data_IF_383480709735
#
_entry.id   IF_383480709735
#
_cell.length_a   1.000
_cell.length_b   1.000
_cell.length_c   1.000
_cell.angle_alpha   90.00
_cell.angle_beta   90.00
_cell.angle_gamma   90.00
#
_symmetry.space_group_name_H-M   'P 1'
#
loop_
_entity.id
_entity.type
_entity.pdbx_description
1 polymer ?
#
# COMPACT_ATOMS: atom_id res chain seq x y z
N UNK A 1 -7.28 -51.67 39.70
CA UNK A 1 -7.70 -51.86 37.98
C UNK A 1 -7.23 -50.34 37.49
N UNK A 2 -6.14 -50.34 37.27
CA UNK A 2 -5.29 -49.21 36.45
C UNK A 2 -6.29 -48.78 35.19
N UNK A 3 -6.59 -47.72 34.88
CA UNK A 3 -6.87 -46.77 33.69
C UNK A 3 -6.04 -46.25 33.13
N UNK A 4 -5.44 -46.71 32.09
CA UNK A 4 -4.44 -46.37 31.19
C UNK A 4 -5.28 -45.09 30.17
N UNK A 5 -4.80 -43.97 29.70
CA UNK A 5 -5.60 -42.93 29.23
C UNK A 5 -4.27 -42.68 27.93
N UNK A 6 -5.08 -43.13 26.44
CA UNK A 6 -3.98 -43.25 25.61
C UNK A 6 -4.48 -41.92 25.23
N UNK A 7 -3.48 -40.53 25.37
CA UNK A 7 -3.61 -39.73 24.38
C UNK A 7 -3.13 -39.91 22.59
N UNK A 8 -3.70 -40.18 22.05
CA UNK A 8 -3.26 -39.86 20.64
C UNK A 8 -3.04 -38.32 20.06
N UNK A 9 -2.07 -37.94 20.27
CA UNK A 9 -1.14 -36.69 19.27
C UNK A 9 -1.44 -36.82 18.19
N UNK A 10 -2.35 -36.25 17.22
CA UNK A 10 -2.44 -35.94 15.99
C UNK A 10 -1.59 -34.68 15.52
N UNK A 11 -0.38 -34.77 14.93
CA UNK A 11 0.53 -33.75 14.37
C UNK A 11 -0.70 -33.72 13.18
N UNK A 12 -1.11 -32.56 12.62
CA UNK A 12 -1.24 -31.84 11.11
C UNK A 12 -0.46 -31.16 10.76
N UNK A 13 0.52 -31.95 10.04
CA UNK A 13 1.27 -30.84 9.06
C UNK A 13 0.81 -30.07 8.49
N UNK A 14 0.34 -28.94 8.68
CA UNK A 14 0.39 -28.03 7.83
C UNK A 14 1.10 -27.88 6.47
N UNK A 15 1.42 -28.22 5.53
CA UNK A 15 2.42 -27.47 4.24
C UNK A 15 1.89 -26.82 3.85
N UNK A 16 2.15 -25.46 4.19
CA UNK A 16 2.27 -24.21 3.44
C UNK A 16 3.03 -24.29 2.53
N UNK A 17 2.26 -24.28 1.05
CA UNK A 17 3.25 -24.33 -0.09
C UNK A 17 2.73 -22.72 -0.28
N UNK A 18 3.74 -21.93 0.02
CA UNK A 18 3.80 -20.46 -0.23
C UNK A 18 4.69 -20.77 -1.68
N UNK A 19 3.91 -20.60 -2.89
CA UNK A 19 4.04 -20.40 -3.73
C UNK A 19 5.14 -19.06 -4.03
N UNK A 20 6.37 -19.47 -3.93
CA UNK A 20 7.53 -18.17 -3.97
C UNK A 20 7.01 -17.50 -5.53
N UNK A 21 6.70 -16.58 -5.15
CA UNK A 21 6.22 -15.35 -5.61
C UNK A 21 7.23 -15.16 -7.14
N UNK A 22 7.50 -15.21 -8.21
CA UNK A 22 8.39 -14.82 -9.26
C UNK A 22 7.83 -13.45 -10.20
N UNK A 23 8.76 -12.42 -9.57
CA UNK A 23 8.13 -11.27 -10.39
C UNK A 23 8.56 -11.41 -11.76
N UNK A 24 9.44 -12.39 -12.33
CA UNK A 24 10.15 -11.88 -13.67
C UNK A 24 9.39 -12.67 -15.07
N UNK A 25 8.33 -13.06 -14.19
CA UNK A 25 7.08 -13.63 -15.05
C UNK A 25 6.15 -12.80 -15.26
N UNK A 26 6.04 -11.81 -15.06
CA UNK A 26 4.93 -10.31 -15.31
C UNK A 26 6.17 -9.33 -16.02
N UNK A 27 7.27 -9.14 -16.29
CA UNK A 27 7.88 -8.05 -17.42
C UNK A 27 7.45 -6.63 -17.06
N UNK A 28 7.40 -6.04 -16.08
CA UNK A 28 6.56 -4.77 -15.93
C UNK A 28 7.76 -3.84 -15.96
N UNK A 29 7.21 -2.77 -16.90
CA UNK A 29 8.25 -1.81 -16.98
C UNK A 29 7.57 -0.65 -15.85
N UNK A 30 8.49 0.69 -15.98
CA UNK A 30 7.94 1.26 -15.06
C UNK A 30 7.09 2.09 -15.38
N UNK A 31 6.08 2.70 -14.90
CA UNK A 31 5.16 3.74 -16.00
C UNK A 31 5.15 5.51 -15.80
N UNK A 32 6.79 5.60 -15.42
CA UNK A 32 7.05 7.26 -15.85
C UNK A 32 8.61 6.57 -15.94
N UNK A 33 9.26 7.40 -16.64
CA UNK A 33 10.87 7.49 -17.63
C UNK A 33 11.57 8.39 -16.75
N UNK A 34 11.14 8.55 -15.59
CA UNK A 34 12.43 9.40 -14.65
C UNK A 34 12.36 8.65 -13.43
N UNK A 35 13.59 9.19 -12.48
CA UNK A 35 14.44 8.30 -11.50
C UNK A 35 13.09 8.32 -10.81
N UNK A 36 12.97 7.11 -9.95
CA UNK A 36 12.26 6.58 -9.38
C UNK A 36 11.99 6.57 -7.94
N UNK A 37 11.29 8.12 -7.37
CA UNK A 37 11.04 8.50 -6.20
C UNK A 37 9.31 8.48 -6.19
N UNK A 38 9.93 8.25 -4.60
CA UNK A 38 7.73 8.12 -3.76
C UNK A 38 7.27 9.15 -2.85
N UNK A 39 6.25 9.12 -2.80
CA UNK A 39 5.81 10.12 -1.69
C UNK A 39 4.74 9.50 -0.66
N UNK A 40 4.14 8.33 -1.49
CA UNK A 40 3.44 7.23 -1.01
C UNK A 40 3.93 5.94 -1.27
N UNK A 41 3.71 4.82 0.05
CA UNK A 41 4.00 3.83 -0.59
C UNK A 41 2.32 2.45 0.01
N UNK A 42 2.55 1.51 -0.32
CA UNK A 42 1.47 0.80 -0.53
C UNK A 42 1.06 0.75 1.10
N UNK A 43 -0.13 0.15 1.27
CA UNK A 43 -0.74 0.04 2.85
C UNK A 43 -0.70 1.37 3.74
N UNK A 44 0.43 2.21 3.39
CA UNK A 44 0.48 3.69 4.35
C UNK A 44 -0.91 4.07 4.57
N UNK A 45 -1.35 4.25 6.02
CA UNK A 45 -2.54 4.82 7.05
C UNK A 45 -2.54 5.65 6.18
N UNK A 46 -3.62 6.39 5.76
CA UNK A 46 -4.72 7.88 5.36
C UNK A 46 -5.55 7.95 6.53
N UNK A 47 -6.18 9.08 6.31
CA UNK A 47 -7.31 9.44 7.41
C UNK A 47 -8.55 8.40 7.53
N UNK A 48 -9.29 7.96 6.58
CA UNK A 48 -9.75 7.22 6.68
C UNK A 48 -9.80 5.89 5.66
N UNK A 49 -8.54 5.27 5.07
CA UNK A 49 -8.41 4.17 4.21
C UNK A 49 -7.07 3.84 4.53
N UNK A 50 -6.68 2.80 3.89
CA UNK A 50 -5.30 2.35 3.96
C UNK A 50 -4.89 3.04 2.27
N UNK A 51 -3.80 3.36 2.02
CA UNK A 51 -3.20 3.74 0.75
C UNK A 51 -3.03 2.30 -0.74
N UNK A 52 -4.47 2.34 -1.84
CA UNK A 52 -4.46 1.09 -2.39
C UNK A 52 -2.88 1.31 -3.59
N UNK A 53 -2.01 1.84 -3.75
CA UNK A 53 -0.83 1.56 -4.29
C UNK A 53 0.28 2.61 -4.28
N UNK A 54 0.87 3.38 -5.03
CA UNK A 54 1.90 3.98 -5.02
C UNK A 54 2.34 5.04 -5.61
N UNK A 55 2.75 5.84 -4.82
CA UNK A 55 2.58 7.61 -5.31
C UNK A 55 4.12 8.09 -5.59
N UNK A 56 3.97 7.39 -7.15
CA UNK A 56 5.61 8.16 -7.89
C UNK A 56 5.37 9.84 -7.93
N UNK A 57 6.72 10.35 -7.40
CA UNK A 57 7.06 11.33 -7.70
C UNK A 57 6.63 12.03 -9.14
N UNK A 58 6.07 12.83 -9.45
CA UNK A 58 6.78 13.80 -10.60
C UNK A 58 7.85 15.22 -11.04
N UNK A 59 8.64 15.20 -9.91
CA UNK A 59 9.47 16.40 -9.78
C UNK A 59 8.58 17.67 -9.48
N UNK A 60 7.77 17.27 -8.89
CA UNK A 60 6.61 18.75 -8.02
C UNK A 60 6.06 19.36 -9.75
N UNK A 61 5.94 18.78 -11.03
CA UNK A 61 5.21 19.18 -11.91
C UNK A 61 4.23 18.33 -12.75
N UNK A 62 3.27 18.53 -12.97
CA UNK A 62 2.42 17.73 -14.02
C UNK A 62 3.55 17.85 -15.24
N UNK A 63 2.11 17.09 -16.26
CA UNK A 63 2.91 16.59 -17.77
C UNK A 63 4.24 16.07 -17.71
N UNK A 64 4.38 15.12 -16.49
CA UNK A 64 5.20 13.98 -17.13
C UNK A 64 4.71 12.85 -17.86
N UNK A 65 5.28 12.12 -19.10
CA UNK A 65 4.60 10.97 -20.39
C UNK A 65 4.16 10.15 -19.40
N UNK A 66 3.18 9.51 -18.95
CA UNK A 66 2.50 7.86 -18.19
C UNK A 66 2.45 6.81 -19.51
N UNK A 67 3.28 5.67 -19.21
CA UNK A 67 3.71 4.74 -19.68
C UNK A 67 2.87 3.61 -19.27
N UNK A 68 1.88 2.75 -20.39
CA UNK A 68 1.13 1.28 -19.97
C UNK A 68 2.71 0.24 -19.61
N UNK A 69 2.61 -0.38 -18.35
CA UNK A 69 3.59 -1.28 -17.85
C UNK A 69 3.74 -2.09 -18.36
N UNK A 70 2.73 -2.64 -19.13
CA UNK A 70 2.57 -4.38 -19.75
C UNK A 70 1.98 -3.83 -20.89
N UNK A 71 1.59 -4.96 -22.20
CA UNK A 71 0.92 -5.01 -22.98
C UNK A 71 -0.67 -5.66 -22.40
N UNK A 72 -1.28 -5.02 -22.96
CA UNK A 72 -2.52 -5.26 -22.36
C UNK A 72 -4.08 -4.30 -23.32
N UNK A 73 -4.71 -4.05 -22.50
CA UNK A 73 -6.08 -3.33 -23.28
C UNK A 73 -6.60 -2.09 -22.01
N UNK A 74 -7.28 -1.20 -22.80
CA UNK A 74 -7.80 -0.28 -21.95
C UNK A 74 -9.14 -0.91 -21.54
N UNK A 75 -9.58 -0.76 -20.14
CA UNK A 75 -10.86 -1.68 -19.30
C UNK A 75 -11.54 -0.58 -18.70
N UNK A 76 -11.00 0.46 -18.21
CA UNK A 76 -12.50 1.45 -17.62
C UNK A 76 -11.28 2.47 -17.91
N UNK A 77 -12.68 3.95 -17.78
CA UNK A 77 -11.95 5.71 -17.63
C UNK A 77 -12.77 5.58 -16.22
N UNK A 78 -12.09 6.56 -15.82
CA UNK A 78 -13.14 7.67 -14.42
C UNK A 78 -12.43 9.16 -14.48
N UNK A 79 -13.52 10.00 -14.70
CA UNK A 79 -12.97 11.54 -14.45
C UNK A 79 -14.40 12.03 -13.24
N UNK A 80 -13.84 12.38 -12.22
CA UNK A 80 -14.12 13.06 -11.47
C UNK A 80 -13.58 14.26 -10.51
N UNK A 81 -14.22 14.96 -10.19
CA UNK A 81 -13.55 15.99 -9.42
C UNK A 81 -13.18 15.75 -8.38
N UNK A 82 -12.99 15.05 -7.43
CA UNK A 82 -12.85 14.18 -6.31
C UNK A 82 -11.98 12.57 -6.63
N UNK A 83 -11.65 12.04 -5.51
CA UNK A 83 -11.00 10.71 -5.11
C UNK A 83 -9.58 10.71 -6.59
N UNK A 84 -9.81 9.31 -7.23
CA UNK A 84 -8.61 9.40 -8.12
C UNK A 84 -8.41 10.48 -8.98
N UNK A 85 -9.09 11.45 -9.58
CA UNK A 85 -9.56 12.48 -10.37
C UNK A 85 -9.43 11.53 -11.94
N UNK A 86 -8.42 11.94 -12.82
CA UNK A 86 -8.43 11.34 -14.17
C UNK A 86 -8.10 10.24 -13.60
N UNK A 87 -8.50 9.28 -14.43
CA UNK A 87 -7.72 7.51 -13.78
C UNK A 87 -8.21 6.47 -15.11
N UNK A 88 -7.23 5.81 -15.50
CA UNK A 88 -7.20 5.02 -16.36
C UNK A 88 -7.25 3.90 -15.66
N UNK A 89 -7.70 2.28 -16.73
CA UNK A 89 -7.64 1.31 -15.84
C UNK A 89 -7.29 0.57 -17.30
N UNK A 90 -5.94 -0.20 -17.16
CA UNK A 90 -5.37 -1.45 -18.54
C UNK A 90 -5.54 -2.54 -17.50
N UNK A 91 -6.03 -3.63 -18.12
CA UNK A 91 -6.12 -4.87 -17.90
C UNK A 91 -5.10 -5.53 -18.80
N UNK A 92 -4.14 -6.10 -18.13
CA UNK A 92 -2.79 -6.91 -19.14
C UNK A 92 -3.04 -8.24 -19.15
N UNK A 93 -2.52 -9.00 -20.15
CA UNK A 93 -3.02 -10.33 -20.65
C UNK A 93 -1.93 -11.24 -19.46
N UNK A 94 -1.02 -10.69 -18.54
CA UNK A 94 -0.56 -11.37 -17.65
C UNK A 94 -1.41 -11.57 -16.53
N UNK A 95 -2.15 -11.25 -16.58
CA UNK A 95 -3.53 -11.72 -15.30
C UNK A 95 -3.35 -10.61 -14.36
N UNK A 96 -2.76 -9.17 -14.43
CA UNK A 96 -2.73 -8.08 -13.87
C UNK A 96 -3.37 -6.83 -14.27
N UNK A 97 -4.27 -6.07 -13.55
CA UNK A 97 -4.36 -4.93 -13.81
C UNK A 97 -4.07 -3.76 -13.31
N UNK A 98 -3.14 -2.73 -13.93
CA UNK A 98 -2.53 -1.55 -13.80
C UNK A 98 -3.75 -0.65 -13.44
N UNK A 99 -3.67 0.73 -12.54
CA UNK A 99 -4.58 1.75 -12.35
C UNK A 99 -3.60 3.06 -12.26
N UNK A 100 -3.88 3.81 -13.02
CA UNK A 100 -3.09 5.33 -12.84
C UNK A 100 -3.89 6.37 -12.51
N UNK A 101 -3.78 7.16 -11.72
CA UNK A 101 -4.68 8.06 -11.62
C UNK A 101 -4.02 9.67 -11.04
N UNK A 102 -4.67 10.45 -10.58
CA UNK A 102 -4.01 12.09 -10.72
C UNK A 102 -3.91 12.26 -11.73
N UNK A 103 -4.23 12.09 -13.62
CA UNK A 103 -3.62 12.39 -14.31
C UNK A 103 -4.14 13.94 -14.75
N UNK A 104 -3.20 14.33 -15.52
CA UNK A 104 -3.76 15.48 -16.52
C UNK A 104 -4.71 15.66 -17.34
N UNK A 105 -4.01 15.17 -17.94
CA UNK A 105 -4.53 14.21 -19.41
C UNK A 105 -4.47 12.93 -19.85
N UNK A 106 -5.36 12.28 -20.70
CA UNK A 106 -4.88 11.22 -21.77
C UNK A 106 -4.78 11.71 -23.04
N UNK A 107 -4.20 10.67 -23.49
CA UNK A 107 -3.23 10.96 -24.80
C UNK A 107 -4.61 11.58 -26.04
N UNK A 108 -4.28 11.96 -26.82
CA UNK A 108 -5.78 12.38 -27.74
C UNK A 108 -6.58 11.47 -27.89
N UNK A 109 -6.42 10.53 -28.64
CA UNK A 109 -7.28 9.39 -29.33
C UNK A 109 -7.97 8.87 -27.81
N UNK A 110 -7.38 8.94 -26.78
CA UNK A 110 -8.00 8.38 -25.30
C UNK A 110 -8.65 9.67 -25.22
N UNK A 111 -8.84 10.32 -24.94
CA UNK A 111 -9.33 11.53 -24.57
C UNK A 111 -10.83 12.01 -25.03
N UNK A 112 -10.26 11.91 -26.72
CA UNK A 112 -11.38 11.93 -27.56
C UNK A 112 -12.98 11.08 -27.01
N UNK A 113 -12.52 9.58 -26.84
CA UNK A 113 -13.42 8.93 -25.94
C UNK A 113 -14.30 8.91 -24.78
N UNK A 114 -13.77 9.67 -24.09
CA UNK A 114 -13.80 10.41 -22.45
C UNK A 114 -14.53 10.97 -22.81
N UNK A 115 -14.26 12.24 -23.96
CA UNK A 115 -14.86 13.92 -23.72
C UNK A 115 -16.23 12.74 -24.89
N UNK A 116 -16.61 12.12 -25.96
CA UNK A 116 -17.94 11.70 -26.22
C UNK A 116 -18.45 11.41 -25.17
N UNK A 117 -18.29 10.56 -24.24
CA UNK A 117 -18.81 10.00 -23.28
C UNK A 117 -19.28 10.97 -22.56
N UNK A 118 -18.75 11.87 -22.02
CA UNK A 118 -19.01 13.48 -21.14
C UNK A 118 -19.91 14.14 -21.88
N UNK A 119 -20.23 13.98 -22.94
CA UNK A 119 -21.02 14.33 -23.74
C UNK A 119 -22.33 13.74 -24.24
N UNK A 120 -22.14 12.57 -24.50
CA UNK A 120 -23.33 11.48 -24.26
C UNK A 120 -24.17 11.50 -22.86
N UNK A 121 -24.07 12.18 -21.52
CA UNK A 121 -24.05 11.71 -20.23
C UNK A 121 -24.37 13.25 -19.95
N UNK A 122 -24.07 14.03 -20.96
CA UNK A 122 -24.22 15.53 -20.46
C UNK A 122 -23.43 16.03 -19.16
N UNK A 123 -22.13 15.40 -18.57
CA UNK A 123 -22.11 15.12 -17.17
C UNK A 123 -20.13 15.38 -17.77
N UNK A 124 -19.83 16.24 -16.48
CA UNK A 124 -18.17 16.24 -16.53
C UNK A 124 -17.64 14.90 -15.68
N UNK A 125 -18.15 14.50 -14.83
CA UNK A 125 -18.04 13.04 -13.98
C UNK A 125 -18.69 11.87 -15.02
N UNK A 126 -17.93 11.29 -15.43
CA UNK A 126 -17.92 9.78 -15.97
C UNK A 126 -17.14 8.77 -15.41
N UNK A 127 -17.55 7.73 -15.65
CA UNK A 127 -17.35 6.44 -14.70
C UNK A 127 -17.47 5.18 -15.78
N UNK A 128 -16.46 4.06 -16.64
CA UNK A 128 -17.44 3.71 -17.35
C UNK A 128 -16.19 2.49 -17.99
N UNK A 129 -16.47 1.42 -18.51
CA UNK A 129 -15.65 0.46 -19.00
C UNK A 129 -16.09 0.46 -20.51
N UNK A 130 -14.77 -0.37 -21.15
CA UNK A 130 -14.79 -1.36 -22.52
C UNK A 130 -14.97 -2.05 -22.49
N UNK A 131 -15.20 -3.25 -23.51
CA UNK A 131 -15.17 -4.01 -24.11
C UNK A 131 -13.63 -4.59 -23.85
N UNK A 132 -13.36 -6.05 -23.15
CA UNK A 132 -12.05 -6.57 -24.30
C UNK A 132 -11.76 -6.29 -25.00
N UNK A 133 -10.04 -5.88 -25.39
CA UNK A 133 -9.73 -5.71 -26.83
C UNK A 133 -10.13 -4.32 -27.37
N UNK A 134 -10.87 -3.62 -27.04
CA UNK A 134 -11.51 -2.34 -27.65
C UNK A 134 -10.21 -1.63 -28.28
N UNK A 135 -9.36 -1.41 -27.21
CA UNK A 135 -8.10 -0.23 -27.12
C UNK A 135 -7.13 -1.39 -26.64
N UNK A 136 -6.65 -1.83 -27.79
CA UNK A 136 -4.73 -2.63 -27.31
C UNK A 136 -3.94 -1.47 -27.13
N UNK A 137 -3.12 -1.66 -26.55
CA UNK A 137 -1.75 -0.72 -25.38
C UNK A 137 -0.97 -1.96 -25.60
N UNK A 138 0.57 -1.73 -25.86
CA UNK A 138 1.65 -2.09 -26.02
C UNK A 138 2.51 -1.73 -24.42
N UNK A 139 3.14 -2.38 -23.77
CA UNK A 139 4.30 -1.98 -22.95
C UNK A 139 4.89 -0.98 -23.30
N UNK A 140 5.05 -0.01 -22.52
CA UNK A 140 6.14 1.21 -22.56
C UNK A 140 5.31 2.10 -23.65
N UNK A 141 3.79 1.88 -24.07
CA UNK A 141 3.28 2.57 -24.69
C UNK A 141 2.58 4.24 -23.87
N UNK A 142 2.69 5.27 -24.63
CA UNK A 142 2.54 6.21 -23.90
C UNK A 142 0.37 6.37 -23.78
N UNK A 143 0.86 6.54 -22.10
CA UNK A 143 -0.89 6.55 -22.72
C UNK A 143 -2.23 8.02 -21.86
N UNK A 144 -0.89 8.83 -21.33
CA UNK A 144 -1.50 10.27 -20.97
C UNK A 144 -0.30 10.80 -20.32
N UNK A 145 -0.83 11.82 -19.46
CA UNK A 145 0.47 13.06 -18.71
C UNK A 145 -0.01 12.80 -17.17
N UNK A 146 1.01 12.63 -16.42
CA UNK A 146 1.10 13.00 -15.15
C UNK A 146 0.15 14.29 -14.50
N UNK A 147 -0.68 14.31 -13.31
CA UNK A 147 -1.45 15.71 -13.42
C UNK A 147 -1.56 15.85 -11.67
N UNK A 148 -2.50 16.81 -11.50
CA UNK A 148 -3.01 16.79 -9.73
C UNK A 148 -4.39 17.03 -9.89
N UNK A 149 -4.98 16.03 -10.56
CA UNK A 149 -6.86 16.00 -10.26
C UNK A 149 -7.16 15.14 -9.38
N UNK A 150 -8.55 15.49 -9.20
CA UNK A 150 -9.23 14.59 -8.31
C UNK A 150 -8.22 15.13 -6.42
N UNK A 151 -8.19 14.50 -5.69
CA UNK A 151 -8.17 14.74 -4.19
C UNK A 151 -6.60 14.43 -3.80
N UNK A 152 -5.79 15.27 -5.14
CA UNK A 152 -4.49 15.57 -4.83
C UNK A 152 -3.72 16.20 -3.67
N UNK A 153 -3.11 16.31 -3.33
CA UNK A 153 -2.19 17.45 -2.51
C UNK A 153 -0.95 18.27 -3.39
N UNK A 154 -0.81 17.47 -4.44
CA UNK A 154 -0.04 18.15 -5.28
C UNK A 154 1.01 17.58 -6.52
N UNK A 155 1.49 17.70 -7.45
CA UNK A 155 1.72 16.90 -8.76
C UNK A 155 2.31 15.32 -8.32
N UNK A 156 1.86 14.19 -8.69
CA UNK A 156 2.50 12.91 -8.62
C UNK A 156 1.52 11.87 -9.42
N UNK A 157 2.26 10.67 -9.56
CA UNK A 157 1.18 9.76 -10.36
C UNK A 157 1.13 9.02 -8.93
N UNK A 158 -0.47 8.90 -8.78
CA UNK A 158 -0.30 7.44 -8.41
C UNK A 158 -0.75 6.48 -9.16
N UNK A 159 -0.53 4.94 -8.36
CA UNK A 159 -0.24 3.70 -9.21
C UNK A 159 -0.47 2.72 -8.60
N UNK A 160 -1.26 2.07 -9.23
CA UNK A 160 -2.20 0.17 -8.39
C UNK A 160 -1.57 -0.72 -9.16
N UNK A 161 -1.48 -2.06 -8.70
CA UNK A 161 -1.80 -3.11 -9.78
C UNK A 161 -2.39 -4.06 -8.69
N UNK A 162 -3.60 -4.47 -9.42
CA UNK A 162 -4.42 -5.98 -9.05
C UNK A 162 -4.32 -6.69 -9.22
N UNK A 163 -5.30 -8.02 -8.97
CA UNK A 163 -5.52 -9.27 -9.77
C UNK A 163 -6.41 -8.77 -10.60
N UNK A 164 -6.49 -8.86 -11.72
CA UNK A 164 -7.55 -8.65 -12.62
C UNK A 164 -8.99 -9.42 -12.27
N UNK A 165 -9.39 -10.77 -11.95
CA UNK A 165 -9.96 -11.28 -11.28
C UNK A 165 -10.47 -11.25 -10.25
N UNK A 166 -10.13 -10.94 -9.15
CA UNK A 166 -10.28 -10.75 -7.60
C UNK A 166 -10.62 -9.20 -7.51
N UNK A 167 -9.94 -8.19 -8.67
CA UNK A 167 -9.81 -6.72 -8.30
C UNK A 167 -9.11 -6.85 -6.81
N UNK A 168 -8.13 -7.84 -5.99
CA UNK A 168 -7.69 -7.68 -4.55
C UNK A 168 -6.61 -6.54 -4.85
N UNK A 169 -5.80 -5.51 -4.11
CA UNK A 169 -4.94 -4.30 -4.63
C UNK A 169 -3.73 -5.88 -3.94
N UNK A 170 -2.81 -5.24 -5.00
CA UNK A 170 -1.36 -6.25 -5.10
C UNK A 170 -0.33 -5.02 -4.93
N UNK A 171 0.83 -5.04 -3.51
CA UNK A 171 1.51 -4.51 -3.22
C UNK A 171 2.80 -4.60 -4.20
N UNK A 172 2.73 -3.15 -5.09
CA UNK A 172 4.00 -2.91 -6.16
C UNK A 172 5.22 -3.27 -5.73
N UNK A 173 5.66 -2.89 -4.52
CA UNK A 173 7.18 -3.37 -4.16
C UNK A 173 7.57 -4.92 -4.62
N UNK A 174 6.57 -6.26 -4.52
CA UNK A 174 6.24 -7.17 -4.86
C UNK A 174 7.15 -7.18 -6.58
N UNK A 175 6.74 -6.00 -7.16
CA UNK A 175 7.11 -6.29 -8.73
C UNK A 175 8.11 -5.55 -9.31
N UNK A 176 8.37 -4.45 -8.26
CA UNK A 176 9.41 -3.36 -9.20
C UNK A 176 10.54 -3.76 -7.86
N UNK A 177 11.75 -3.52 -8.26
CA UNK A 177 13.05 -3.35 -7.57
C UNK A 177 13.14 -1.71 -7.44
N UNK A 178 12.47 -1.55 -6.03
CA UNK A 178 12.52 -0.28 -5.40
C UNK A 178 13.54 -0.16 -4.20
N UNK A 179 14.80 0.28 -4.48
CA UNK A 179 15.64 0.67 -3.04
C UNK A 179 14.86 1.25 -2.28
N UNK A 180 15.32 0.00 -1.05
CA UNK A 180 14.64 0.58 0.44
C UNK A 180 16.07 0.02 1.66
N UNK A 181 16.60 1.01 2.07
CA UNK A 181 17.84 0.94 3.06
C UNK A 181 17.40 1.34 4.05
N UNK A 182 16.62 2.05 4.60
CA UNK A 182 16.34 2.29 5.75
C UNK A 182 15.39 2.04 6.83
N UNK A 183 15.79 1.47 7.63
CA UNK A 183 15.18 0.93 8.32
C UNK A 183 13.72 2.02 9.46
N UNK A 184 12.92 1.24 9.30
CA UNK A 184 12.14 2.28 9.87
C UNK A 184 12.27 2.80 11.86
N UNK A 185 11.57 3.82 12.00
CA UNK A 185 11.93 4.65 13.37
C UNK A 185 10.84 4.67 13.80
N UNK A 186 11.04 4.11 15.29
CA UNK A 186 9.89 4.30 16.27
C UNK A 186 9.64 5.13 17.18
N UNK A 187 9.10 6.05 17.26
CA UNK A 187 8.79 7.48 17.74
C UNK A 187 8.16 7.34 18.99
N UNK A 188 7.31 6.34 19.31
CA UNK A 188 6.28 6.28 20.55
C UNK A 188 6.08 5.08 20.64
N UNK A 189 6.07 4.47 22.31
CA UNK A 189 5.30 3.02 22.47
C UNK A 189 4.59 3.64 23.41
N UNK A 190 3.31 2.83 23.81
CA UNK A 190 2.16 3.37 24.75
C UNK A 190 1.36 2.00 24.70
N UNK A 191 0.83 2.25 26.00
CA UNK A 191 0.01 1.27 26.86
C UNK A 191 -0.95 1.83 26.94
N UNK A 192 -2.07 1.64 26.96
CA UNK A 192 -3.42 1.80 26.59
C UNK A 192 -4.36 0.23 27.58
N UNK A 193 -4.64 0.65 29.08
CA UNK A 193 -5.39 0.20 29.60
C UNK A 193 -6.37 0.40 29.17
N UNK A 194 -7.33 -1.08 29.12
CA UNK A 194 -8.51 -1.25 28.97
C UNK A 194 -9.73 -0.46 29.78
N UNK A 195 -10.47 0.10 29.43
CA UNK A 195 -11.73 0.79 30.34
C UNK A 195 -12.55 -0.54 30.97
N UNK A 196 -12.11 0.25 32.52
CA UNK A 196 -12.62 -0.55 34.25
C UNK A 196 -11.59 -1.98 33.60
N UNK A 197 -10.95 -2.61 33.02
CA UNK A 197 -10.32 -4.17 32.91
C UNK A 197 -8.88 -4.30 32.74
N UNK A 198 -8.42 -2.72 32.92
CA UNK A 198 -6.68 -2.31 32.81
C UNK A 198 -6.24 -1.28 33.67
N UNK A 199 -4.73 -1.56 34.45
CA UNK A 199 -3.96 -0.67 35.38
C UNK A 199 -2.66 -0.63 34.53
N UNK A 200 -1.82 0.19 34.60
CA UNK A 200 -1.07 0.22 34.08
C UNK A 200 0.06 1.84 35.05
N UNK A 201 0.78 0.87 36.05
CA UNK A 201 1.66 1.85 37.05
C UNK A 201 0.50 2.26 37.87
N UNK A 202 -0.02 1.89 38.16
CA UNK A 202 -1.60 2.58 39.14
C UNK A 202 -2.69 3.02 38.36
N UNK A 203 -2.27 3.55 37.35
CA UNK A 203 -2.96 4.46 36.58
C UNK A 203 -3.97 3.71 35.49
N UNK A 204 -5.20 3.95 34.98
CA UNK A 204 -6.21 3.38 34.03
C UNK A 204 -6.20 4.52 32.83
N UNK A 205 -5.31 5.49 32.63
CA UNK A 205 -4.55 6.17 31.96
C UNK A 205 -3.85 5.54 30.75
N UNK A 206 -3.86 5.84 29.33
CA UNK A 206 -2.88 5.57 28.59
C UNK A 206 -1.56 6.21 29.15
N UNK A 207 -0.53 5.53 29.03
CA UNK A 207 0.95 5.87 29.11
C UNK A 207 1.69 5.67 27.82
N UNK A 208 2.32 6.73 27.78
CA UNK A 208 3.44 6.85 26.99
C UNK A 208 4.74 6.27 27.38
N UNK A 209 5.76 5.28 26.21
CA UNK A 209 6.53 4.72 27.14
C UNK A 209 8.05 5.86 25.84
N UNK A 210 8.59 5.95 27.06
CA UNK A 210 10.00 7.00 26.56
C UNK A 210 10.97 5.78 26.12
N UNK A 211 11.22 6.13 25.23
CA UNK A 211 12.45 5.22 24.46
C UNK A 211 13.77 5.42 24.05
N UNK A 212 14.95 5.03 24.23
CA UNK A 212 15.35 5.07 23.96
C UNK A 212 16.38 4.09 22.23
N UNK A 213 16.91 4.60 21.92
CA UNK A 213 17.96 3.70 20.38
C UNK A 213 19.12 3.29 21.27
N UNK A 214 19.14 1.72 21.04
CA UNK A 214 20.13 1.00 21.57
C UNK A 214 21.38 0.86 20.42
N UNK A 215 20.73 0.56 19.29
CA UNK A 215 21.10 0.90 17.73
C UNK A 215 20.33 1.07 17.10
N UNK A 216 20.73 1.36 15.44
CA UNK A 216 20.26 1.40 14.57
C UNK A 216 19.05 1.22 14.08
N UNK A 217 17.63 1.21 14.49
CA UNK A 217 16.73 0.39 14.25
C UNK A 217 15.91 -0.56 15.27
N UNK A 218 16.91 -0.26 16.79
CA UNK A 218 16.33 -1.06 18.02
C UNK A 218 16.21 -0.23 18.83
N UNK A 219 15.17 -0.18 19.47
CA UNK A 219 14.64 0.91 20.55
C UNK A 219 14.22 -0.23 21.82
N UNK A 220 14.25 0.31 23.09
CA UNK A 220 13.86 -0.23 24.45
C UNK A 220 13.35 1.13 25.36
N UNK A 221 12.67 0.79 26.05
CA UNK A 221 12.29 1.56 27.54
C UNK A 221 13.81 2.22 28.07
N UNK A 222 13.24 3.21 28.19
CA UNK A 222 14.96 3.96 28.67
C UNK A 222 14.72 3.96 30.39
N UNK A 223 16.41 3.70 30.53
CA UNK A 223 16.64 3.20 31.89
C UNK A 223 16.58 1.53 32.00
N UNK A 224 15.59 0.64 31.26
CA UNK A 224 15.76 -1.04 31.11
C UNK A 224 14.80 -0.78 32.54
N UNK A 225 13.58 0.35 32.98
CA UNK A 225 12.11 0.07 34.10
C UNK A 225 11.45 -1.42 33.91
N UNK A 226 11.39 -1.90 34.46
CA UNK A 226 10.19 -2.86 34.98
C UNK A 226 9.01 -2.18 34.76
N UNK A 227 8.14 -2.41 33.64
CA UNK A 227 6.88 -1.33 34.02
C UNK A 227 5.73 -2.48 34.19
N UNK A 228 4.45 -2.17 35.64
CA UNK A 228 3.84 -2.40 36.10
C UNK A 228 2.25 -2.17 35.76
N UNK A 229 2.38 -4.16 35.13
CA UNK A 229 0.80 -4.06 34.16
C UNK A 229 -0.36 -5.11 34.93
N UNK A 230 -1.28 -4.74 35.02
CA UNK A 230 -2.51 -5.38 35.31
C UNK A 230 -3.50 -5.43 34.56
N UNK A 231 -4.51 -6.52 34.11
CA UNK A 231 -5.79 -6.66 33.57
C UNK A 231 -5.32 -6.65 31.67
N UNK A 232 -6.52 -5.83 31.54
CA UNK A 232 -6.43 -5.89 30.19
C UNK A 232 -5.76 -4.47 29.18
N UNK A 233 -4.36 -4.64 28.70
CA UNK A 233 -3.35 -3.73 28.17
C UNK A 233 -3.59 -3.78 26.55
N UNK A 234 -3.71 -2.60 26.07
CA UNK A 234 -3.51 -3.00 24.60
C UNK A 234 -2.15 -1.86 24.36
N UNK A 235 -1.40 -2.25 23.33
CA UNK A 235 -0.32 -1.85 22.67
C UNK A 235 -0.59 -1.31 21.60
N UNK A 236 0.27 0.17 21.51
CA UNK A 236 0.68 0.85 20.42
C UNK A 236 2.04 1.48 20.41
N UNK A 237 2.07 1.20 18.82
CA UNK A 237 3.33 1.90 18.15
C UNK A 237 3.28 2.81 16.81
N UNK A 238 4.19 4.23 17.58
CA UNK A 238 3.95 5.32 16.44
C UNK A 238 5.40 4.98 15.99
N UNK A 239 5.33 4.69 14.59
CA UNK A 239 6.32 4.22 13.74
C UNK A 239 6.12 4.63 12.22
N UNK A 240 7.29 5.33 11.86
CA UNK A 240 7.24 5.61 10.33
C UNK A 240 8.43 5.23 9.48
N UNK A 241 8.45 4.51 8.72
CA UNK A 241 9.37 4.07 7.31
C UNK A 241 10.07 5.07 7.05
N UNK A 242 10.89 4.89 6.13
CA UNK A 242 11.83 6.07 5.48
C UNK A 242 12.88 5.28 4.06
N UNK A 243 12.96 6.21 3.09
CA UNK A 243 13.58 5.79 1.85
C UNK A 243 14.64 6.41 1.78
N UNK A 244 16.10 5.65 1.06
CA UNK A 244 16.81 6.60 0.69
C UNK A 244 16.68 7.44 0.09
N UNK A 245 17.64 8.96 -0.17
CA UNK A 245 16.98 10.11 -0.58
C UNK A 245 15.70 10.35 -0.49
N UNK A 246 15.08 10.52 0.27
CA UNK A 246 13.62 11.34 0.11
C UNK A 246 13.48 11.04 1.72
N UNK A 247 12.43 11.90 1.52
CA UNK A 247 12.08 13.61 2.89
C UNK A 247 10.74 12.99 3.21
N UNK A 248 9.93 12.26 2.64
CA UNK A 248 8.71 11.51 2.86
C UNK A 248 8.79 10.29 4.02
N UNK A 249 8.09 10.11 4.57
CA UNK A 249 7.39 9.72 6.04
C UNK A 249 6.91 8.33 4.64
N UNK A 250 6.48 7.07 5.19
CA UNK A 250 5.96 5.83 4.83
C UNK A 250 5.14 5.12 5.94
N UNK A 251 4.22 4.44 5.21
CA UNK A 251 3.80 3.03 6.24
C UNK A 251 5.04 1.92 6.72
N UNK A 252 4.49 1.19 7.56
CA UNK A 252 5.46 0.35 7.58
C UNK A 252 5.19 -0.90 7.45
N UNK A 253 5.90 -1.53 6.68
CA UNK A 253 4.78 -2.77 5.98
C UNK A 253 4.69 -4.14 6.77
N UNK A 254 5.24 -3.84 7.74
CA UNK A 254 4.37 -5.07 8.53
C UNK A 254 4.69 -4.84 9.92
N UNK A 255 3.93 -5.08 11.20
CA UNK A 255 4.16 -5.26 12.50
C UNK A 255 4.21 -6.68 12.86
N UNK A 256 4.79 -6.88 14.07
CA UNK A 256 4.53 -8.45 14.89
C UNK A 256 4.50 -7.93 16.29
N UNK A 257 3.90 -8.39 17.31
CA UNK A 257 4.17 -8.71 18.50
C UNK A 257 4.17 -10.11 19.09
N UNK A 258 5.29 -10.14 19.68
CA UNK A 258 5.82 -11.41 20.69
C UNK A 258 5.47 -10.64 21.59
N UNK A 259 4.78 -11.94 22.56
CA UNK A 259 5.29 -11.90 23.81
C UNK A 259 5.57 -13.18 24.74
N UNK A 260 6.23 -13.08 25.57
CA UNK A 260 7.17 -14.26 25.87
C UNK A 260 7.82 -15.34 24.88
N UNK A 261 7.96 -14.44 23.60
CA UNK A 261 8.46 -15.16 22.47
C UNK A 261 7.27 -15.99 21.51
N UNK A 262 6.35 -15.79 21.97
CA UNK A 262 5.03 -15.97 21.35
C UNK A 262 4.72 -14.58 20.07
N UNK A 263 4.18 -15.26 19.12
CA UNK A 263 3.71 -14.24 18.49
C UNK A 263 1.93 -14.20 18.48
N UNK A 264 1.40 -12.83 18.93
CA UNK A 264 0.76 -12.85 19.43
C UNK A 264 -0.30 -12.26 18.55
N UNK A 265 0.15 -11.22 17.41
CA UNK A 265 -0.38 -10.43 16.40
C UNK A 265 0.91 -10.80 15.34
N UNK A 266 0.57 -10.14 14.41
CA UNK A 266 0.60 -9.30 12.98
C UNK A 266 -0.55 -9.04 12.21
N UNK A 267 0.52 -8.12 11.92
CA UNK A 267 0.45 -7.56 10.52
C UNK A 267 0.96 -6.81 9.44
N UNK A 268 0.60 -7.23 8.25
CA UNK A 268 1.64 -7.19 7.26
C UNK A 268 0.63 -6.84 6.09
N UNK A 269 1.15 -5.60 5.25
CA UNK A 269 0.78 -5.13 3.82
C UNK A 269 1.17 -5.51 2.60
#
# INVERSE_FOLDING_TARGET
MQKYIFILFFTFHVFSISAQFDKTEYDLAFPLNIPVELSGNFGELRSNHFHAGIDFKTQQVIDKPVFSVADGYVSRFGVSPTGYGHVLYITHYNGLTSVYAHLDSFVPFLDSIVQAKQHEERSFAVDFTLPKDMIKVKRLQQVGWSGNTGSSGGPHLHFELRDTYTEELLNPFLFYDIEDTVRPRVHKFLLYPSSNEGVVEGSMRRRTMVLEQTKPGFYRHKGNVTIKAWGKVGLGVHSYDYMPNANNIYGVHSVRVLVDGAEIFVYQM
#
